data_IF_097450816964
#
_entry.id   IF_097450816964
#
_cell.length_a   1.000
_cell.length_b   1.000
_cell.length_c   1.000
_cell.angle_alpha   90.00
_cell.angle_beta   90.00
_cell.angle_gamma   90.00
#
_symmetry.space_group_name_H-M   'P 1'
#
loop_
_entity.id
_entity.type
_entity.pdbx_description
1 polymer ?
#
# COMPACT_ATOMS: atom_id res chain seq x y z
N UNK A 1 41.31 45.37 3.59
CA UNK A 1 40.40 45.16 2.04
C UNK A 1 40.00 43.41 2.87
N UNK A 2 39.02 44.15 3.02
CA UNK A 2 37.80 42.54 3.78
C UNK A 2 37.40 41.85 2.82
N UNK A 3 37.43 40.82 2.25
CA UNK A 3 36.04 40.04 1.56
C UNK A 3 35.36 39.33 2.69
N UNK A 4 34.44 39.92 2.92
CA UNK A 4 33.09 39.33 3.14
C UNK A 4 32.34 38.51 2.23
N UNK A 5 32.94 37.22 2.66
CA UNK A 5 32.14 35.74 2.38
C UNK A 5 30.91 35.32 3.09
N UNK A 6 29.99 35.86 1.64
CA UNK A 6 28.84 35.61 2.40
C UNK A 6 28.53 34.06 2.38
N UNK A 7 27.67 33.48 3.56
CA UNK A 7 27.42 32.22 3.32
C UNK A 7 26.13 31.89 2.80
N UNK A 8 25.92 31.55 1.61
CA UNK A 8 24.69 30.96 1.11
C UNK A 8 24.17 29.90 2.17
N UNK A 9 23.50 30.11 3.14
CA UNK A 9 22.44 28.96 3.55
C UNK A 9 21.75 28.05 2.31
N UNK A 10 21.91 27.41 1.71
CA UNK A 10 21.64 26.74 0.89
C UNK A 10 20.24 25.69 1.61
N UNK A 11 19.18 26.29 1.93
CA UNK A 11 18.41 25.80 2.32
C UNK A 11 17.66 24.61 1.52
N UNK A 12 17.86 23.14 1.46
CA UNK A 12 17.52 22.11 0.65
C UNK A 12 16.25 22.43 1.10
N UNK A 13 15.22 22.59 0.60
CA UNK A 13 14.05 22.27 0.29
C UNK A 13 13.80 20.71 0.13
N UNK A 14 13.51 19.71 1.19
CA UNK A 14 13.02 18.96 1.69
C UNK A 14 11.60 18.58 0.22
N UNK A 15 11.75 18.34 -0.54
CA UNK A 15 10.33 17.95 -0.89
C UNK A 15 10.00 16.45 -0.23
N UNK A 16 8.77 17.30 0.60
CA UNK A 16 8.17 15.68 1.26
C UNK A 16 7.63 14.82 0.08
N UNK A 17 7.63 13.95 0.46
CA UNK A 17 6.95 13.06 -0.37
C UNK A 17 5.45 12.61 -0.05
N UNK A 18 4.53 13.05 -1.04
CA UNK A 18 3.48 12.78 -0.50
C UNK A 18 2.33 12.35 -1.51
N UNK A 19 1.35 11.48 -0.97
CA UNK A 19 0.45 10.66 -1.40
C UNK A 19 -1.37 11.06 -1.45
N UNK A 20 -1.75 10.83 -2.16
CA UNK A 20 -3.19 11.14 -2.15
C UNK A 20 -4.18 10.00 -1.32
N UNK A 21 -4.89 9.97 -0.31
CA UNK A 21 -5.50 9.31 1.03
C UNK A 21 -6.94 9.58 0.72
N UNK A 22 -7.50 8.98 0.39
CA UNK A 22 -8.95 8.59 -0.05
C UNK A 22 -9.84 8.67 1.83
N UNK A 23 -8.93 7.66 2.61
CA UNK A 23 -9.62 7.44 4.15
C UNK A 23 -8.17 6.71 4.35
N UNK A 24 -8.14 6.93 6.21
CA UNK A 24 -7.40 5.80 7.09
C UNK A 24 -8.55 5.56 7.99
N UNK A 25 -8.77 4.24 8.05
CA UNK A 25 -9.35 3.41 9.19
C UNK A 25 -8.60 3.02 9.93
N UNK A 26 -8.55 3.15 11.18
CA UNK A 26 -7.58 2.72 12.59
C UNK A 26 -9.11 1.66 13.02
N UNK A 27 -8.01 0.60 13.29
CA UNK A 27 -8.42 -0.37 14.31
C UNK A 27 -9.42 -1.33 14.04
N UNK A 28 -9.40 -1.80 12.11
CA UNK A 28 -10.25 -2.68 11.65
C UNK A 28 -9.63 -3.93 10.94
N UNK A 29 -10.69 -4.71 11.05
CA UNK A 29 -10.61 -6.17 11.27
C UNK A 29 -10.86 -7.07 9.77
N UNK A 30 -11.53 -6.07 8.96
CA UNK A 30 -11.87 -6.75 7.60
C UNK A 30 -10.83 -6.96 6.59
N UNK A 31 -9.71 -6.16 6.67
CA UNK A 31 -8.58 -5.96 5.53
C UNK A 31 -7.33 -6.72 6.57
N UNK A 32 -7.36 -7.94 6.43
CA UNK A 32 -6.43 -8.27 7.29
C UNK A 32 -6.26 -9.01 9.01
N UNK A 33 -5.29 -9.35 9.08
CA UNK A 33 -5.66 -10.48 10.41
C UNK A 33 -5.49 -9.46 11.43
N UNK A 34 -6.54 -9.71 12.88
CA UNK A 34 -6.02 -9.08 13.63
C UNK A 34 -6.62 -7.36 13.71
N UNK A 35 -6.30 -6.29 14.67
CA UNK A 35 -6.22 -4.80 13.96
C UNK A 35 -5.54 -3.93 13.04
N UNK A 36 -5.82 -3.50 12.53
CA UNK A 36 -4.86 -3.09 11.62
C UNK A 36 -5.15 -1.47 11.23
N UNK A 37 -4.30 -0.75 10.88
CA UNK A 37 -4.90 0.92 10.18
C UNK A 37 -4.69 0.35 8.51
N UNK A 38 -6.16 0.92 8.23
CA UNK A 38 -5.90 0.64 6.46
C UNK A 38 -6.24 1.86 5.86
N UNK A 39 -5.38 2.10 4.95
CA UNK A 39 -4.97 3.00 4.38
C UNK A 39 -5.67 3.19 2.97
N UNK A 40 -6.76 3.48 2.53
CA UNK A 40 -7.42 3.86 1.56
C UNK A 40 -6.37 4.80 0.13
N UNK A 41 -5.84 4.08 -0.47
CA UNK A 41 -4.69 5.11 -1.11
C UNK A 41 -5.72 5.36 -2.67
N UNK A 42 -5.97 6.67 -3.33
CA UNK A 42 -6.48 6.79 -4.56
C UNK A 42 -5.55 6.06 -5.88
N UNK A 43 -6.38 6.01 -6.88
CA UNK A 43 -5.75 5.59 -8.00
C UNK A 43 -5.99 4.38 -8.25
N UNK A 44 -6.80 3.98 -8.90
CA UNK A 44 -7.07 2.39 -9.65
C UNK A 44 -7.51 2.39 -11.30
N UNK A 45 -6.94 1.85 -12.17
CA UNK A 45 -7.35 1.98 -13.50
C UNK A 45 -7.91 0.12 -13.69
N UNK A 46 -7.45 -0.46 -12.77
CA UNK A 46 -8.61 -1.79 -13.24
C UNK A 46 -10.41 -1.89 -13.30
N UNK A 47 -10.64 -0.85 -12.48
CA UNK A 47 -12.22 -0.64 -12.62
C UNK A 47 -12.78 -2.05 -12.89
N UNK A 48 -12.67 -3.17 -11.87
CA UNK A 48 -13.44 -4.05 -11.34
C UNK A 48 -14.86 -4.07 -11.50
N UNK A 49 -15.61 -4.67 -12.27
CA UNK A 49 -17.42 -4.28 -12.05
C UNK A 49 -17.46 -4.93 -10.36
N UNK A 50 -18.58 -3.75 -9.99
CA UNK A 50 -19.01 -4.50 -8.43
C UNK A 50 -18.01 -4.19 -7.67
N UNK A 51 -16.66 -3.47 -8.26
CA UNK A 51 -15.73 -3.16 -7.08
C UNK A 51 -16.13 -2.59 -5.79
N UNK A 52 -15.77 -2.35 -4.93
CA UNK A 52 -15.83 -2.10 -3.25
C UNK A 52 -15.77 -0.76 -2.96
N UNK A 53 -15.00 0.00 -3.43
CA UNK A 53 -14.12 1.16 -3.10
C UNK A 53 -14.55 1.51 -4.57
N UNK A 54 -15.51 1.95 -5.51
CA UNK A 54 -15.40 2.93 -6.63
C UNK A 54 -14.90 4.15 -6.55
N UNK A 55 -15.27 5.00 -5.27
CA UNK A 55 -14.70 6.26 -5.25
C UNK A 55 -13.05 6.47 -5.21
N UNK A 56 -12.44 5.35 -4.88
CA UNK A 56 -10.82 4.92 -5.14
C UNK A 56 -10.51 5.10 -6.34
N UNK A 57 -11.40 4.93 -7.53
CA UNK A 57 -10.52 4.70 -8.89
C UNK A 57 -9.87 6.50 -9.79
N UNK A 58 -10.52 7.25 -9.36
CA UNK A 58 -9.86 8.50 -9.44
C UNK A 58 -8.62 9.12 -8.67
N UNK A 59 -7.71 9.49 -9.27
CA UNK A 59 -5.87 9.38 -9.20
C UNK A 59 -6.34 10.88 -8.28
N UNK A 60 -6.74 11.63 -8.59
CA UNK A 60 -7.13 13.02 -8.10
C UNK A 60 -8.06 13.24 -6.66
N UNK A 61 -9.17 11.57 -6.35
CA UNK A 61 -9.88 12.30 -4.79
C UNK A 61 -8.93 11.88 -4.03
N UNK A 62 -9.51 12.73 -2.98
CA UNK A 62 -9.02 12.21 -1.11
C UNK A 62 -8.20 13.89 -1.10
N UNK A 63 -7.23 14.01 0.02
CA UNK A 63 -6.79 14.60 0.44
C UNK A 63 -4.97 13.93 0.18
N UNK A 64 -4.31 15.17 -0.08
CA UNK A 64 -2.81 15.16 -0.05
C UNK A 64 -1.81 15.32 1.32
N UNK A 65 -1.58 13.89 1.20
CA UNK A 65 -1.05 13.59 2.82
C UNK A 65 0.86 13.27 2.42
N UNK A 66 1.34 13.98 3.61
CA UNK A 66 2.92 13.30 3.88
C UNK A 66 2.98 12.41 4.17
N UNK A 67 4.19 12.09 3.68
CA UNK A 67 4.53 10.67 4.76
C UNK A 67 4.38 10.74 6.55
N UNK A 68 5.26 11.72 7.07
CA UNK A 68 4.76 11.70 8.14
C UNK A 68 3.55 12.04 9.09
N UNK A 69 2.55 12.86 8.18
CA UNK A 69 1.43 12.42 8.18
C UNK A 69 0.30 11.63 8.56
N UNK A 70 0.82 10.79 7.45
CA UNK A 70 0.32 8.88 7.31
C UNK A 70 0.99 8.42 8.67
N UNK A 71 2.45 8.43 8.99
CA UNK A 71 2.71 8.40 10.18
C UNK A 71 2.45 8.49 11.08
N UNK A 72 2.43 9.40 12.05
CA UNK A 72 1.78 9.98 13.17
C UNK A 72 0.12 8.95 13.22
N UNK A 73 -0.53 9.00 12.07
CA UNK A 73 -1.67 8.05 12.18
C UNK A 73 -1.54 6.91 12.53
N UNK A 74 -0.42 6.29 12.27
CA UNK A 74 -0.39 4.58 12.30
C UNK A 74 0.45 4.58 13.32
N UNK A 75 1.17 5.24 13.77
CA UNK A 75 2.07 5.33 15.41
C UNK A 75 0.76 5.75 16.40
N UNK A 76 -0.16 6.47 16.52
CA UNK A 76 -1.13 7.01 17.37
C UNK A 76 -1.95 5.78 17.72
N UNK A 77 -2.10 4.97 16.66
CA UNK A 77 -3.16 3.91 16.77
C UNK A 77 -2.32 2.42 17.01
N UNK A 78 -1.32 2.12 16.91
CA UNK A 78 -0.17 1.12 17.29
C UNK A 78 -0.86 0.17 16.72
N UNK A 79 -1.24 0.10 16.05
CA UNK A 79 -1.62 -1.17 14.63
C UNK A 79 -0.65 -1.76 13.47
N UNK A 80 -1.19 -3.15 12.82
CA UNK A 80 0.43 -3.22 11.37
C UNK A 80 -0.37 -2.70 10.59
N UNK A 81 -0.45 -2.64 9.42
CA UNK A 81 -1.11 -1.70 8.33
C UNK A 81 -1.68 -2.51 6.77
N UNK A 82 -2.58 -1.77 6.65
CA UNK A 82 -2.68 -2.39 5.08
C UNK A 82 -3.53 -1.26 3.89
N UNK A 83 -2.38 -1.82 3.08
CA UNK A 83 -2.77 -0.67 2.08
C UNK A 83 -3.81 -1.28 0.88
N UNK A 84 -4.17 -0.54 0.86
CA UNK A 84 -5.51 -0.72 0.26
C UNK A 84 -6.32 0.68 -0.66
N UNK A 85 -7.83 0.62 -0.79
CA UNK A 85 -8.45 1.18 -1.91
C UNK A 85 -9.01 1.98 -2.66
N UNK A 86 -8.07 2.28 -3.83
CA UNK A 86 -7.20 1.88 -5.38
C UNK A 86 -6.76 1.06 -5.85
N UNK A 87 -5.71 1.34 -6.37
CA UNK A 87 -4.41 0.11 -6.43
C UNK A 87 -3.35 0.60 -5.44
N UNK A 88 -2.86 0.76 -5.00
CA UNK A 88 -1.15 1.30 -4.47
C UNK A 88 -0.58 1.29 -4.65
N UNK A 89 -0.25 0.13 -6.10
CA UNK A 89 0.70 -0.25 -7.04
C UNK A 89 1.21 0.60 -8.21
N UNK A 90 -0.12 1.09 -8.57
CA UNK A 90 -0.13 2.11 -9.73
C UNK A 90 0.43 3.36 -9.31
N UNK A 91 0.48 3.60 -8.12
CA UNK A 91 1.67 4.72 -7.74
C UNK A 91 2.52 4.33 -6.65
N UNK A 92 3.74 3.39 -7.23
CA UNK A 92 4.89 2.91 -6.92
C UNK A 92 5.84 3.91 -6.33
N UNK A 93 5.95 4.78 -7.27
CA UNK A 93 7.39 6.19 -6.75
C UNK A 93 6.74 6.83 -5.29
N UNK A 94 5.54 6.51 -5.52
CA UNK A 94 5.20 8.09 -4.07
C UNK A 94 4.60 6.99 -3.05
N UNK A 95 4.17 5.40 -3.33
CA UNK A 95 3.62 4.98 -1.65
C UNK A 95 5.45 4.13 -1.15
N UNK A 96 6.36 4.34 -2.09
CA UNK A 96 7.73 2.83 -1.44
C UNK A 96 8.02 4.20 -0.24
N UNK A 97 8.16 5.14 -0.03
CA UNK A 97 8.81 5.94 1.20
C UNK A 97 7.77 5.51 2.44
N UNK A 98 6.86 5.69 1.69
CA UNK A 98 5.56 5.05 3.11
C UNK A 98 5.53 3.71 3.38
N UNK A 99 5.79 2.60 2.57
CA UNK A 99 6.09 1.20 2.42
C UNK A 99 7.66 0.92 3.53
N UNK A 100 8.45 1.93 3.04
CA UNK A 100 9.83 1.84 3.67
C UNK A 100 9.84 2.89 5.29
N UNK A 101 9.06 3.21 5.49
CA UNK A 101 8.85 3.90 7.15
C UNK A 101 7.65 3.11 8.03
N UNK A 102 6.57 2.69 7.20
CA UNK A 102 6.30 1.41 8.23
C UNK A 102 6.88 0.29 8.78
N UNK A 103 7.74 0.01 7.58
CA UNK A 103 8.56 -1.69 7.91
C UNK A 103 9.44 -0.78 8.93
N UNK A 104 10.12 0.59 8.67
CA UNK A 104 11.56 1.08 9.65
C UNK A 104 10.86 0.85 11.11
N UNK A 105 8.96 1.36 11.25
CA UNK A 105 8.51 1.81 12.59
C UNK A 105 8.57 0.11 12.98
N UNK A 106 8.77 -0.74 12.16
CA UNK A 106 8.14 -2.37 13.33
C UNK A 106 6.80 -2.93 12.74
N UNK A 107 6.02 -2.30 12.00
CA UNK A 107 4.53 -2.68 11.78
C UNK A 107 4.69 -3.10 10.42
N UNK A 108 3.83 -5.02 9.99
CA UNK A 108 3.91 -5.38 9.05
C UNK A 108 2.82 -4.92 8.18
N UNK A 109 3.22 -4.94 6.91
CA UNK A 109 2.54 -4.49 6.06
C UNK A 109 1.54 -5.83 5.26
N UNK A 110 0.19 -5.33 4.40
CA UNK A 110 -0.72 -6.32 4.18
C UNK A 110 -0.82 -5.38 2.70
N UNK A 111 -1.27 -5.63 1.69
CA UNK A 111 -1.36 -4.70 0.62
C UNK A 111 -2.16 -5.95 -0.83
N UNK A 112 -3.37 -4.69 -0.49
CA UNK A 112 -4.35 -5.02 -2.03
C UNK A 112 -3.57 -4.78 -3.13
N UNK A 113 -4.35 -5.25 -4.18
CA UNK A 113 -3.59 -4.96 -5.73
C UNK A 113 -4.62 -5.61 -6.58
N UNK A 114 -5.16 -5.60 -7.98
CA UNK A 114 -5.79 -5.98 -8.98
C UNK A 114 -4.49 -6.64 -10.08
N UNK A 115 -3.40 -6.47 -9.66
CA UNK A 115 -2.56 -7.32 -10.67
C UNK A 115 -1.58 -8.56 -10.06
N UNK A 116 -1.94 -9.58 -10.81
CA UNK A 116 -1.28 -11.03 -9.88
C UNK A 116 0.11 -10.81 -9.19
N UNK A 117 0.28 -11.83 -8.99
CA UNK A 117 1.59 -11.63 -8.33
C UNK A 117 2.62 -11.87 -9.52
N UNK A 118 2.81 -12.90 -10.39
CA UNK A 118 3.60 -12.83 -11.88
C UNK A 118 3.62 -11.63 -12.68
N UNK A 119 2.31 -10.83 -12.14
CA UNK A 119 2.87 -9.38 -13.54
C UNK A 119 3.09 -8.39 -12.27
N UNK A 120 3.64 -8.36 -10.93
CA UNK A 120 4.16 -7.81 -10.37
C UNK A 120 6.13 -7.20 -10.87
N UNK A 121 6.41 -8.02 -11.23
CA UNK A 121 7.84 -8.25 -11.95
C UNK A 121 8.10 -7.38 -12.69
N UNK A 122 7.19 -7.18 -13.96
CA UNK A 122 6.75 -5.94 -14.90
C UNK A 122 6.44 -4.57 -14.21
N UNK A 123 6.49 -4.16 -12.73
CA UNK A 123 5.76 -3.22 -12.46
C UNK A 123 7.15 -2.64 -12.31
N UNK A 124 8.23 -1.36 -12.85
CA UNK A 124 8.83 -0.79 -12.05
C UNK A 124 9.13 -0.75 -10.46
N UNK A 125 10.43 -0.34 -9.95
CA UNK A 125 10.71 -0.23 -8.87
C UNK A 125 10.01 -1.02 -7.31
N UNK A 126 8.79 -2.22 -8.31
CA UNK A 126 8.42 -2.92 -6.99
C UNK A 126 9.44 -3.71 -6.21
N UNK A 127 10.61 -4.08 -6.14
CA UNK A 127 12.04 -5.05 -6.11
C UNK A 127 12.38 -3.71 -4.65
N UNK A 128 11.76 -2.62 -4.97
CA UNK A 128 11.67 -1.70 -3.57
C UNK A 128 10.68 -1.75 -2.23
N UNK A 129 9.93 -2.73 -2.84
CA UNK A 129 8.08 -2.64 -2.01
C UNK A 129 8.40 -3.76 -1.73
N UNK A 130 8.31 -5.56 -2.38
CA UNK A 130 8.31 -6.64 -2.11
C UNK A 130 8.94 -7.13 -0.59
N UNK A 131 10.29 -6.65 -0.46
CA UNK A 131 11.03 -7.34 0.49
C UNK A 131 10.55 -6.45 2.30
N UNK A 132 9.51 -5.82 1.99
CA UNK A 132 8.81 -5.21 3.15
C UNK A 132 7.24 -5.46 3.19
N UNK A 133 6.87 -6.01 2.11
CA UNK A 133 5.86 -6.82 2.60
C UNK A 133 5.46 -7.90 3.08
N UNK A 134 4.45 -8.28 3.91
CA UNK A 134 3.98 -10.04 4.44
C UNK A 134 3.35 -10.33 3.96
N UNK A 135 2.00 -9.73 3.30
CA UNK A 135 1.01 -10.25 2.16
C UNK A 135 0.57 -9.62 1.43
N UNK A 136 0.25 -10.11 0.18
CA UNK A 136 -0.26 -9.71 -0.63
C UNK A 136 -1.69 -10.39 -1.23
N UNK A 137 -3.05 -9.64 -1.50
CA UNK A 137 -4.14 -10.09 -1.69
C UNK A 137 -3.98 -9.51 -3.27
N UNK A 138 -3.71 -10.48 -3.95
CA UNK A 138 -3.59 -10.39 -5.58
C UNK A 138 -4.23 -10.85 -6.57
N UNK A 139 -4.44 -10.09 -7.58
CA UNK A 139 -5.93 -10.40 -8.15
C UNK A 139 -7.19 -9.36 -8.21
N UNK A 140 -7.58 -9.24 -9.47
CA UNK A 140 -8.78 -8.43 -9.77
C UNK A 140 -9.37 -8.68 -8.94
N UNK A 141 -11.29 -7.96 -8.76
CA UNK A 141 -12.13 -8.49 -8.20
C UNK A 141 -12.88 -8.70 -9.04
N UNK A 142 -13.40 -10.36 -8.93
CA UNK A 142 -14.11 -10.60 -9.93
C UNK A 142 -15.58 -11.25 -9.71
N UNK A 143 -16.83 -9.93 -10.22
CA UNK A 143 -18.25 -10.33 -9.50
C UNK A 143 -18.83 -11.47 -9.69
N UNK A 144 -18.31 -12.41 -11.05
CA UNK A 144 -18.64 -13.90 -10.64
C UNK A 144 -18.62 -14.49 -9.81
N UNK A 145 -17.41 -14.29 -8.91
CA UNK A 145 -16.49 -15.24 -8.31
C UNK A 145 -16.13 -14.87 -6.99
N UNK A 146 -17.47 -13.66 -7.04
CA UNK A 146 -17.87 -12.72 -5.56
C UNK A 146 -18.50 -14.41 -4.22
N UNK A 147 -17.83 -14.07 -3.28
CA UNK A 147 -18.13 -14.82 -2.12
C UNK A 147 -17.83 -14.16 -1.24
N UNK A 148 -18.70 -13.90 0.18
CA UNK A 148 -18.71 -13.62 1.21
C UNK A 148 -18.03 -14.27 2.55
N UNK A 149 -18.08 -15.80 2.19
CA UNK A 149 -17.54 -16.32 3.42
C UNK A 149 -16.16 -16.36 3.18
N UNK A 150 -15.24 -15.40 2.28
CA UNK A 150 -13.75 -15.67 1.82
C UNK A 150 -13.14 -15.09 2.95
N UNK A 151 -12.34 -14.60 3.70
CA UNK A 151 -12.01 -14.61 4.91
C UNK A 151 -10.49 -13.22 3.73
N UNK A 152 -10.75 -12.37 4.01
CA UNK A 152 -9.72 -10.90 3.30
C UNK A 152 -9.90 -10.90 1.93
N UNK A 153 -10.46 -11.41 1.33
CA UNK A 153 -10.77 -11.39 -0.06
C UNK A 153 -12.34 -11.24 -0.61
N UNK A 154 -12.68 -10.62 -1.77
CA UNK A 154 -13.29 -9.87 -2.32
C UNK A 154 -14.11 -11.23 -3.18
N UNK A 155 -13.72 -12.10 -3.75
CA UNK A 155 -13.45 -13.29 -5.02
C UNK A 155 -12.77 -14.35 -5.01
N UNK A 156 -13.26 -15.58 -5.12
CA UNK A 156 -12.39 -17.10 -5.15
C UNK A 156 -10.86 -16.92 -5.94
N UNK A 157 -11.30 -15.68 -7.26
CA UNK A 157 -9.63 -16.15 -7.85
C UNK A 157 -8.61 -15.51 -7.27
N UNK A 158 -9.04 -14.28 -6.00
CA UNK A 158 -8.03 -14.05 -5.21
C UNK A 158 -7.55 -14.68 -4.73
N UNK A 159 -5.52 -14.14 -4.61
CA UNK A 159 -4.78 -14.90 -3.61
C UNK A 159 -3.93 -14.47 -2.31
N UNK A 160 -3.96 -14.78 -1.26
CA UNK A 160 -3.64 -14.30 -0.11
C UNK A 160 -1.81 -14.94 -0.04
N UNK A 161 -0.64 -14.33 -1.00
CA UNK A 161 0.36 -14.45 -1.31
C UNK A 161 1.19 -14.14 0.62
N UNK A 162 1.76 -15.32 0.72
CA UNK A 162 2.84 -15.02 1.58
C UNK A 162 3.87 -14.49 0.71
N UNK A 163 4.83 -13.29 0.54
CA UNK A 163 5.65 -12.30 0.07
C UNK A 163 6.84 -12.82 0.42
N UNK A 164 7.13 -13.15 2.01
CA UNK A 164 8.64 -13.67 2.27
C UNK A 164 8.69 -14.80 1.83
N UNK A 165 8.01 -15.75 2.29
CA UNK A 165 7.75 -17.36 1.53
C UNK A 165 8.35 -17.24 0.24
N UNK A 166 7.61 -16.83 -0.54
CA UNK A 166 7.72 -16.65 -1.80
C UNK A 166 8.79 -16.14 -2.28
N UNK A 167 9.48 -15.38 -2.02
CA UNK A 167 10.72 -14.78 -2.38
C UNK A 167 11.93 -15.41 -1.79
N UNK A 168 11.53 -15.98 -0.83
CA UNK A 168 12.49 -17.10 -0.13
C UNK A 168 13.22 -18.12 -0.99
N UNK A 169 11.83 -18.78 -1.35
CA UNK A 169 11.39 -19.94 -2.29
C UNK A 169 11.72 -19.94 -3.78
N UNK A 170 11.39 -18.74 -4.06
CA UNK A 170 10.71 -18.70 -5.78
C UNK A 170 10.02 -19.46 -6.52
N UNK A 171 8.84 -19.38 -5.31
CA UNK A 171 7.49 -20.31 -5.70
C UNK A 171 6.71 -19.86 -4.83
N UNK A 172 5.36 -19.58 -5.53
CA UNK A 172 4.20 -18.83 -4.76
C UNK A 172 3.54 -19.26 -3.44
N UNK A 173 3.80 -18.90 -2.43
CA UNK A 173 3.18 -19.21 -1.67
C UNK A 173 2.28 -18.45 -1.03
N UNK A 174 0.88 -19.30 -0.40
CA UNK A 174 0.16 -18.37 -0.06
C UNK A 174 -0.41 -19.14 1.87
N UNK A 175 -0.95 -17.89 2.40
CA UNK A 175 -1.36 -17.87 3.77
C UNK A 175 -3.15 -19.05 3.31
N UNK A 176 -3.18 -20.16 4.18
CA UNK A 176 -4.40 -20.44 4.57
C UNK A 176 -5.43 -19.96 5.48
N UNK A 177 -6.23 -19.25 4.92
CA UNK A 177 -7.29 -18.56 5.76
C UNK A 177 -8.45 -19.32 5.08
#
# INVERSE_FOLDING_TARGET
>A
MGANCAHINMHLIMVQSTIRVVDIVPGTSVDGPGLRTSIYISGCRHKCIGCHNPQTWDFNNGTLMTIDEIMNVVEENGFNVTLTGGDPLFSIPAITPLVEAIHSAGYSIWLYTGFTFEQLSTLPGIDRILPHIEAIIDGKFEQELRDISLCFRGSSNQRIIDVQSTLATGKITTFDH
#
